data_IF_930263400456
#
_entry.id   IF_930263400456
#
_cell.length_a   1.000
_cell.length_b   1.000
_cell.length_c   1.000
_cell.angle_alpha   90.00
_cell.angle_beta   90.00
_cell.angle_gamma   90.00
#
_symmetry.space_group_name_H-M   'P 1'
#
loop_
_entity.id
_entity.type
_entity.pdbx_description
1 polymer ?
#
# COMPACT_ATOMS: atom_id res chain seq x y z
N UNK A 1 30.16 -15.48 -11.15
CA UNK A 1 29.39 -14.85 -12.07
C UNK A 1 29.07 -15.88 -13.19
N UNK A 2 27.43 -16.05 -12.82
CA UNK A 2 26.52 -15.14 -13.58
C UNK A 2 25.53 -14.23 -12.67
N UNK A 3 25.93 -14.30 -11.54
CA UNK A 3 24.43 -13.57 -10.34
C UNK A 3 24.87 -12.01 -10.41
N UNK A 4 25.78 -11.10 -11.09
CA UNK A 4 25.69 -9.94 -11.32
C UNK A 4 24.52 -9.32 -11.73
N UNK A 5 24.34 -9.97 -13.39
CA UNK A 5 23.26 -9.68 -13.97
C UNK A 5 21.59 -9.82 -13.55
N UNK A 6 21.44 -10.97 -13.00
CA UNK A 6 20.04 -11.32 -12.37
C UNK A 6 19.64 -10.47 -11.57
N UNK A 7 20.81 -9.92 -10.36
CA UNK A 7 20.25 -9.16 -9.27
C UNK A 7 19.71 -7.61 -10.10
N UNK A 8 20.76 -6.89 -10.98
CA UNK A 8 20.69 -5.83 -11.80
C UNK A 8 19.25 -6.11 -12.00
N UNK A 9 18.55 -7.13 -13.12
CA UNK A 9 16.93 -6.75 -13.48
C UNK A 9 16.21 -6.78 -12.60
N UNK A 10 16.27 -7.55 -11.56
CA UNK A 10 14.97 -7.58 -10.44
C UNK A 10 15.83 -6.16 -9.51
N UNK A 11 16.50 -5.58 -9.41
CA UNK A 11 16.34 -4.33 -8.62
C UNK A 11 15.56 -2.96 -9.66
N UNK A 12 16.24 -3.02 -11.12
CA UNK A 12 15.37 -2.14 -11.41
C UNK A 12 13.66 -2.14 -11.73
N UNK A 13 13.51 -3.48 -12.17
CA UNK A 13 11.98 -4.10 -11.71
C UNK A 13 11.25 -3.29 -10.68
N UNK A 14 11.81 -3.97 -9.65
CA UNK A 14 11.30 -3.63 -8.32
C UNK A 14 11.39 -2.19 -7.96
N UNK A 15 12.16 -1.70 -8.35
CA UNK A 15 12.03 -0.26 -7.98
C UNK A 15 10.97 0.57 -8.89
N UNK A 16 10.96 0.31 -10.65
CA UNK A 16 9.98 0.41 -11.26
C UNK A 16 8.71 -0.19 -10.71
N UNK A 17 8.29 -0.89 -10.84
CA UNK A 17 6.99 -1.64 -9.75
C UNK A 17 6.54 -0.94 -8.68
N UNK A 18 7.45 -0.69 -7.35
CA UNK A 18 7.13 0.14 -5.96
C UNK A 18 6.78 1.76 -6.95
N UNK A 19 7.49 2.46 -7.68
CA UNK A 19 7.06 3.43 -8.28
C UNK A 19 5.78 3.26 -9.10
N UNK A 20 5.30 2.40 -9.81
CA UNK A 20 3.92 1.95 -10.21
C UNK A 20 2.91 2.63 -9.65
N UNK A 21 3.18 1.29 -7.98
CA UNK A 21 1.89 1.06 -7.28
C UNK A 21 1.65 2.17 -6.25
N UNK A 22 2.76 2.86 -5.91
CA UNK A 22 2.38 4.65 -5.03
C UNK A 22 1.62 4.97 -6.21
N UNK A 23 1.51 5.07 -7.15
CA UNK A 23 0.38 5.95 -8.31
C UNK A 23 -1.02 5.25 -8.18
N UNK A 24 -1.36 3.79 -8.32
CA UNK A 24 -2.76 3.18 -8.12
C UNK A 24 -3.56 3.82 -6.89
N UNK A 25 -2.79 3.84 -5.97
CA UNK A 25 -3.32 3.74 -3.97
C UNK A 25 -4.36 5.05 -4.36
N UNK A 26 -3.80 6.49 -5.18
CA UNK A 26 -4.09 7.66 -5.09
C UNK A 26 -5.76 7.92 -5.18
N UNK A 27 -6.31 7.09 -6.36
CA UNK A 27 -7.52 6.88 -7.10
C UNK A 27 -9.11 7.17 -6.16
N UNK A 28 -8.67 6.02 -4.98
CA UNK A 28 -9.96 5.55 -4.10
C UNK A 28 -10.20 6.92 -3.33
N UNK A 29 -9.65 7.59 -3.22
CA UNK A 29 -9.81 8.98 -2.25
C UNK A 29 -10.61 9.99 -2.80
N UNK A 30 -10.40 10.13 -4.31
CA UNK A 30 -11.03 11.22 -5.51
C UNK A 30 -12.43 10.47 -5.40
N UNK A 31 -13.03 9.21 -5.81
CA UNK A 31 -14.22 8.76 -6.10
C UNK A 31 -15.35 8.82 -4.73
N UNK A 32 -14.58 8.91 -3.53
CA UNK A 32 -15.55 9.58 -2.50
C UNK A 32 -15.60 10.26 -2.36
N UNK A 33 -15.10 11.59 -2.27
CA UNK A 33 -15.61 12.92 -2.37
C UNK A 33 -16.21 13.53 -3.56
N UNK A 34 -16.19 12.84 -5.06
CA UNK A 34 -16.79 13.41 -5.74
C UNK A 34 -18.39 12.82 -5.82
N UNK A 35 -18.54 11.43 -5.29
CA UNK A 35 -19.87 10.92 -5.52
C UNK A 35 -20.89 11.98 -3.96
N UNK A 36 -20.15 12.52 -3.26
CA UNK A 36 -20.33 13.31 -2.06
C UNK A 36 -20.95 14.73 -2.44
N UNK A 37 -19.88 15.35 -3.72
CA UNK A 37 -20.61 16.56 -3.95
C UNK A 37 -21.69 16.30 -5.56
N UNK A 38 -21.60 15.54 -5.65
CA UNK A 38 -22.79 15.02 -7.04
C UNK A 38 -24.06 14.99 -6.39
N UNK A 39 -24.35 14.38 -5.11
CA UNK A 39 -25.46 13.95 -4.18
C UNK A 39 -26.13 15.80 -3.57
N UNK A 40 -25.06 16.27 -3.46
CA UNK A 40 -25.18 17.75 -2.76
C UNK A 40 -25.44 18.50 -4.14
N UNK A 41 -25.48 18.54 -5.03
CA UNK A 41 -25.51 19.32 -6.38
C UNK A 41 -26.92 19.04 -7.15
N UNK A 42 -27.41 17.87 -7.08
CA UNK A 42 -28.59 17.18 -7.40
C UNK A 42 -29.38 18.05 -6.61
N UNK A 43 -28.82 17.89 -5.42
CA UNK A 43 -30.15 18.69 -4.13
C UNK A 43 -30.41 19.78 -4.20
N UNK A 44 -29.01 20.30 -4.25
CA UNK A 44 -30.14 21.70 -4.27
C UNK A 44 -30.43 22.91 -5.91
N UNK A 45 -30.24 21.90 -7.04
CA UNK A 45 -30.70 22.42 -8.24
C UNK A 45 -32.08 22.36 -8.28
N UNK A 46 -32.55 20.82 -7.65
CA UNK A 46 -34.21 20.81 -8.05
C UNK A 46 -35.18 21.84 -6.52
N UNK A 47 -34.69 22.19 -5.70
CA UNK A 47 -34.80 23.03 -4.78
C UNK A 47 -35.09 24.01 -5.16
N UNK A 48 -34.37 25.00 -6.06
CA UNK A 48 -34.48 26.49 -6.56
C UNK A 48 -35.31 26.41 -7.53
N UNK A 49 -35.82 26.19 -8.15
CA UNK A 49 -36.69 25.94 -9.80
C UNK A 49 -37.76 25.48 -9.63
N UNK A 50 -39.22 25.15 -8.88
CA UNK A 50 -40.28 24.73 -8.21
C UNK A 50 -40.73 25.59 -7.34
N UNK A 51 -42.16 26.31 -7.46
CA UNK A 51 -42.77 26.71 -6.53
C UNK A 51 -43.31 26.04 -6.25
N UNK A 52 -43.79 25.63 -4.89
CA UNK A 52 -44.62 24.32 -3.78
C UNK A 52 -46.08 24.76 -4.00
N UNK A 53 -46.61 23.91 -4.89
CA UNK A 53 -47.84 23.78 -4.88
C UNK A 53 -48.13 21.99 -4.72
N UNK A 54 -48.33 21.25 -4.58
CA UNK A 54 -48.79 19.56 -4.67
C UNK A 54 -47.42 18.98 -4.10
N UNK A 55 -47.06 18.18 -3.14
CA UNK A 55 -46.00 17.34 -2.85
C UNK A 55 -47.04 15.72 -3.27
N UNK A 56 -46.95 15.06 -3.82
CA UNK A 56 -47.32 13.39 -3.77
C UNK A 56 -45.90 12.84 -3.21
N UNK A 57 -46.18 11.92 -2.10
CA UNK A 57 -45.07 11.18 -1.34
C UNK A 57 -44.12 10.31 -2.42
N UNK A 58 -42.88 10.80 -2.63
CA UNK A 58 -41.97 9.59 -3.60
C UNK A 58 -40.84 8.78 -2.36
N UNK A 59 -41.67 8.34 -1.90
CA UNK A 59 -40.45 7.25 -1.32
C UNK A 59 -39.56 6.49 -2.06
N UNK A 60 -38.44 7.28 -2.39
CA UNK A 60 -37.33 6.33 -3.11
C UNK A 60 -36.38 5.56 -2.10
N UNK A 61 -36.18 4.26 -2.35
CA UNK A 61 -35.63 3.17 -2.07
C UNK A 61 -34.51 2.84 -2.44
N UNK A 62 -33.41 3.20 -1.46
CA UNK A 62 -31.74 3.26 -1.61
C UNK A 62 -31.42 2.30 -1.45
N UNK A 63 -31.45 1.03 -2.32
CA UNK A 63 -30.49 0.27 -2.68
C UNK A 63 -29.17 -0.17 -1.32
N UNK A 64 -29.11 -1.26 -0.54
CA UNK A 64 -28.53 -1.55 0.21
C UNK A 64 -27.22 -1.80 -0.83
N UNK A 65 -26.16 -1.76 -1.21
CA UNK A 65 -24.72 -2.64 -1.46
C UNK A 65 -24.14 -2.77 -0.32
N UNK A 66 -25.08 -4.52 -0.02
CA UNK A 66 -23.92 -4.76 1.30
C UNK A 66 -22.45 -5.18 0.73
N UNK A 67 -21.43 -4.48 1.08
CA UNK A 67 -20.09 -5.09 1.24
C UNK A 67 -19.57 -5.88 3.01
N UNK A 68 -19.41 -7.30 2.36
CA UNK A 68 -19.76 -7.90 2.96
C UNK A 68 -18.47 -8.44 3.52
N UNK A 69 -17.65 -7.39 5.08
CA UNK A 69 -16.67 -7.85 6.16
C UNK A 69 -16.74 -9.03 6.82
N UNK A 70 -15.97 -9.78 6.71
CA UNK A 70 -16.05 -10.64 7.58
C UNK A 70 -15.72 -10.29 9.16
N UNK A 71 -16.41 -10.97 10.06
CA UNK A 71 -16.09 -11.11 11.41
C UNK A 71 -15.69 -9.30 12.83
N UNK A 72 -17.54 -9.29 13.21
CA UNK A 72 -16.80 -8.98 14.34
C UNK A 72 -17.59 -7.84 15.07
N UNK A 73 -18.26 -7.25 14.73
CA UNK A 73 -19.36 -5.99 16.02
C UNK A 73 -20.04 -5.61 15.17
N UNK A 74 -21.28 -5.83 15.39
CA UNK A 74 -22.35 -5.46 14.66
C UNK A 74 -23.04 -4.18 15.95
N UNK A 75 -22.18 -2.98 15.68
CA UNK A 75 -22.71 -1.48 15.88
C UNK A 75 -23.70 -1.13 14.89
N UNK A 76 -24.59 -1.79 15.08
CA UNK A 76 -25.71 -1.08 14.09
C UNK A 76 -26.63 0.28 14.74
N UNK A 77 -25.47 1.65 14.29
CA UNK A 77 -26.10 2.38 14.07
C UNK A 77 -26.84 3.04 13.01
N UNK A 78 -28.48 2.92 13.76
CA UNK A 78 -29.52 3.64 12.93
C UNK A 78 -29.36 4.83 13.21
N UNK A 79 -28.49 6.00 12.03
CA UNK A 79 -28.40 7.36 12.31
C UNK A 79 -29.89 7.93 11.73
N UNK A 80 -30.34 8.24 12.65
CA UNK A 80 -31.70 8.61 12.50
C UNK A 80 -31.00 9.96 11.48
N UNK A 81 -32.01 10.20 10.47
CA UNK A 81 -32.00 11.19 9.40
C UNK A 81 -32.60 12.75 10.05
N UNK A 82 -31.81 13.98 9.52
CA UNK A 82 -31.71 14.97 10.33
C UNK A 82 -33.33 15.90 9.97
N UNK A 83 -34.27 15.84 11.03
CA UNK A 83 -35.39 16.37 10.84
C UNK A 83 -34.94 17.57 10.76
N UNK A 84 -35.19 18.64 9.73
CA UNK A 84 -34.89 20.00 9.39
C UNK A 84 -35.70 21.06 10.54
N UNK A 85 -34.67 21.30 11.37
CA UNK A 85 -35.66 22.27 12.85
C UNK A 85 -35.17 21.91 13.90
N UNK A 86 -34.18 22.90 14.47
CA UNK A 86 -33.87 22.94 16.04
C UNK A 86 -32.89 22.41 16.82
N UNK A 87 -32.00 21.13 16.07
CA UNK A 87 -31.08 20.39 16.83
C UNK A 87 -29.40 20.54 16.11
N UNK A 88 -29.24 21.63 15.53
CA UNK A 88 -28.24 22.24 14.57
C UNK A 88 -26.68 22.17 15.56
N UNK A 89 -27.06 22.28 17.12
CA UNK A 89 -25.59 22.81 18.03
C UNK A 89 -25.45 20.87 18.38
N UNK A 90 -26.38 20.39 18.64
CA UNK A 90 -26.58 18.68 19.03
C UNK A 90 -25.69 18.25 18.29
N UNK A 91 -26.35 18.18 17.00
CA UNK A 91 -25.70 17.55 15.66
C UNK A 91 -24.46 17.70 15.31
N UNK A 92 -24.40 19.09 15.47
CA UNK A 92 -22.98 19.69 15.64
C UNK A 92 -22.08 18.88 16.21
N UNK A 93 -21.73 19.48 17.43
CA UNK A 93 -21.26 17.98 18.71
C UNK A 93 -20.91 16.68 18.32
N UNK A 94 -22.07 16.09 17.95
CA UNK A 94 -21.89 14.42 17.35
C UNK A 94 -21.17 14.08 16.02
N UNK A 95 -21.28 15.19 15.36
CA UNK A 95 -20.65 15.50 14.24
C UNK A 95 -19.10 15.61 14.16
N UNK A 96 -18.41 16.09 15.47
CA UNK A 96 -17.34 16.73 15.61
C UNK A 96 -17.23 15.55 16.45
N UNK A 97 -17.49 14.41 17.15
CA UNK A 97 -17.36 13.51 17.62
C UNK A 97 -16.88 12.19 16.93
N UNK A 98 -17.09 12.01 15.94
CA UNK A 98 -16.71 11.62 14.79
C UNK A 98 -15.49 10.93 14.03
N UNK A 99 -14.44 12.78 14.68
CA UNK A 99 -13.38 12.81 13.88
C UNK A 99 -12.29 12.09 14.98
N UNK A 100 -12.79 11.89 16.09
CA UNK A 100 -11.19 11.36 17.47
C UNK A 100 -11.33 9.80 16.72
N UNK A 101 -13.22 8.99 16.72
CA UNK A 101 -13.39 8.05 16.12
C UNK A 101 -12.46 7.60 15.26
N UNK A 102 -12.55 8.56 13.71
CA UNK A 102 -11.79 8.38 12.56
C UNK A 102 -10.30 7.94 12.90
N UNK A 103 -9.49 9.03 13.45
CA UNK A 103 -8.52 8.92 13.71
C UNK A 103 -8.21 8.08 14.62
N UNK A 104 -8.62 7.96 15.54
CA UNK A 104 -8.48 6.18 16.38
C UNK A 104 -8.35 5.14 15.68
N UNK A 105 -9.57 5.06 14.70
CA UNK A 105 -9.45 3.30 13.92
C UNK A 105 -8.42 3.80 12.85
N UNK A 106 -8.17 5.01 11.74
CA UNK A 106 -7.42 4.54 10.94
C UNK A 106 -5.92 5.04 11.22
N UNK A 107 -5.64 6.31 12.35
CA UNK A 107 -4.81 6.94 12.49
C UNK A 107 -4.05 7.88 10.89
N UNK A 108 -3.38 9.09 11.62
CA UNK A 108 -3.22 10.29 10.39
C UNK A 108 -2.13 9.58 9.30
N UNK A 109 -1.57 8.41 9.57
CA UNK A 109 -0.17 8.38 8.94
C UNK A 109 -0.43 6.84 7.75
N UNK A 110 -1.62 6.62 8.17
CA UNK A 110 -2.24 4.95 7.78
C UNK A 110 -1.76 4.44 6.32
N UNK A 111 -2.12 6.36 5.53
CA UNK A 111 -1.89 5.61 4.23
C UNK A 111 -0.42 5.58 3.77
N UNK A 112 0.57 5.35 4.29
CA UNK A 112 2.00 5.53 4.15
C UNK A 112 2.34 3.89 4.60
N UNK A 113 1.83 3.49 5.92
CA UNK A 113 2.07 2.28 6.41
C UNK A 113 1.17 1.54 5.21
N UNK A 114 0.13 1.17 5.33
CA UNK A 114 -0.81 0.64 4.60
C UNK A 114 -0.55 0.08 3.09
N UNK A 115 -0.39 1.30 2.67
CA UNK A 115 0.81 1.07 1.25
C UNK A 115 2.19 0.18 1.21
N UNK A 116 2.72 0.14 2.32
CA UNK A 116 3.65 -0.23 2.67
C UNK A 116 3.51 -1.61 2.68
N UNK A 117 2.75 -2.02 4.20
CA UNK A 117 2.51 -3.41 4.31
C UNK A 117 1.68 -4.09 3.06
N UNK A 118 0.95 -3.76 1.95
CA UNK A 118 0.26 -4.34 0.76
C UNK A 118 1.71 -4.17 0.14
N UNK A 119 2.62 -3.30 -0.26
CA UNK A 119 3.28 -3.62 -1.24
C UNK A 119 4.73 -5.10 -0.82
N UNK A 120 5.04 -5.19 0.63
CA UNK A 120 5.43 -6.32 1.24
C UNK A 120 4.70 -7.51 1.24
N UNK A 121 3.76 -7.63 1.93
CA UNK A 121 2.37 -9.15 1.72
C UNK A 121 2.21 -9.10 0.13
N UNK A 122 1.80 -8.07 -0.32
CA UNK A 122 0.97 -8.58 -1.78
C UNK A 122 2.20 -8.40 -2.95
N UNK A 123 2.02 -7.06 -3.17
CA UNK A 123 2.72 -6.68 -4.59
C UNK A 123 4.22 -7.47 -4.82
N UNK A 124 5.30 -7.50 -3.34
CA UNK A 124 6.22 -8.52 -3.77
C UNK A 124 5.99 -9.73 -4.68
N UNK A 125 5.20 -10.23 -4.00
CA UNK A 125 4.78 -11.76 -4.54
C UNK A 125 4.35 -11.82 -5.98
N UNK A 126 3.29 -10.40 -6.62
CA UNK A 126 2.97 -10.61 -7.25
C UNK A 126 4.08 -10.05 -8.38
N UNK A 127 4.50 -9.82 -8.11
CA UNK A 127 6.00 -8.86 -9.04
C UNK A 127 6.77 -10.31 -9.62
N UNK A 128 7.09 -10.91 -8.95
CA UNK A 128 7.98 -12.19 -8.79
C UNK A 128 7.12 -13.57 -9.01
N UNK A 129 5.95 -13.88 -8.93
CA UNK A 129 5.13 -14.74 -9.56
C UNK A 129 4.37 -14.74 -10.67
N UNK A 130 5.05 -13.67 -11.03
CA UNK A 130 4.40 -13.32 -12.55
C UNK A 130 4.90 -14.15 -13.75
N UNK A 131 4.07 -15.17 -14.62
CA UNK A 131 5.14 -15.68 -15.86
C UNK A 131 6.08 -15.36 -16.55
N UNK A 132 6.16 -13.91 -16.70
CA UNK A 132 7.91 -13.65 -17.52
C UNK A 132 8.78 -13.13 -16.38
N UNK A 133 9.15 -13.46 -14.64
CA UNK A 133 9.63 -13.20 -13.85
C UNK A 133 9.96 -14.90 -13.24
N UNK A 134 9.12 -15.41 -13.32
CA UNK A 134 8.81 -16.97 -12.08
C UNK A 134 9.83 -18.07 -12.71
N UNK A 135 10.39 -17.96 -13.73
CA UNK A 135 11.03 -19.06 -14.42
C UNK A 135 12.26 -17.92 -15.01
N UNK A 136 13.49 -18.46 -14.98
CA UNK A 136 14.59 -18.03 -15.85
C UNK A 136 15.00 -19.15 -16.40
N UNK A 137 15.73 -19.17 -17.34
CA UNK A 137 15.92 -19.95 -18.64
C UNK A 137 17.67 -19.80 -19.39
N UNK A 138 18.44 -20.33 -18.89
CA UNK A 138 19.55 -20.49 -19.31
C UNK A 138 19.16 -20.41 -21.22
N UNK A 139 20.12 -19.62 -21.69
CA UNK A 139 20.38 -19.36 -23.42
C UNK A 139 21.30 -20.51 -23.96
N UNK A 140 22.33 -20.90 -23.11
CA UNK A 140 23.48 -21.98 -23.15
C UNK A 140 22.55 -23.27 -22.90
N UNK A 141 22.28 -23.70 -21.90
CA UNK A 141 21.46 -24.99 -21.29
C UNK A 141 20.74 -24.94 -21.59
N UNK A 142 19.39 -25.60 -22.68
CA UNK A 142 18.24 -25.38 -22.43
C UNK A 142 17.52 -26.32 -20.93
N UNK A 143 18.31 -27.39 -20.77
CA UNK A 143 17.58 -27.78 -19.25
C UNK A 143 18.01 -27.09 -18.04
N UNK A 144 18.34 -26.24 -17.82
CA UNK A 144 19.14 -25.77 -16.37
C UNK A 144 18.07 -24.21 -16.58
N UNK A 145 16.61 -24.71 -15.60
CA UNK A 145 15.74 -23.95 -15.53
C UNK A 145 15.98 -23.34 -13.37
N UNK A 146 15.71 -22.12 -13.31
CA UNK A 146 16.03 -21.50 -12.04
C UNK A 146 14.60 -21.06 -11.97
N UNK A 147 13.64 -21.61 -11.02
CA UNK A 147 12.40 -21.57 -10.38
C UNK A 147 12.10 -20.41 -9.30
N UNK A 148 11.52 -19.63 -9.56
CA UNK A 148 10.96 -18.81 -8.28
C UNK A 148 9.84 -18.87 -7.21
N UNK A 149 9.90 -19.49 -6.09
CA UNK A 149 8.38 -20.08 -5.96
C UNK A 149 7.88 -19.68 -4.63
N UNK A 150 8.93 -18.74 -4.09
CA UNK A 150 8.09 -17.62 -2.52
C UNK A 150 9.08 -16.70 -2.25
N UNK A 151 8.51 -15.46 -2.09
CA UNK A 151 9.58 -14.32 -1.70
C UNK A 151 8.78 -13.93 0.22
N UNK A 152 9.79 -13.88 1.11
CA UNK A 152 9.31 -13.11 2.19
C UNK A 152 10.16 -12.10 2.82
N UNK A 153 9.87 -11.10 3.27
CA UNK A 153 10.53 -9.79 3.95
C UNK A 153 10.87 -10.59 5.64
N UNK A 154 12.18 -10.82 6.23
CA UNK A 154 12.63 -10.68 7.32
C UNK A 154 12.54 -9.34 8.38
N UNK A 155 12.09 -10.05 9.37
CA UNK A 155 12.37 -8.25 10.30
C UNK A 155 13.41 -7.65 9.86
N UNK A 156 13.59 -6.60 10.69
CA UNK A 156 15.07 -5.72 10.58
C UNK A 156 16.53 -6.51 11.74
N UNK A 157 17.15 -7.36 11.15
CA UNK A 157 18.66 -8.30 12.17
C UNK A 157 19.78 -7.41 11.34
N UNK A 158 20.71 -7.28 12.03
CA UNK A 158 22.59 -6.93 11.69
C UNK A 158 22.74 -7.83 12.34
N UNK A 159 24.23 -8.32 11.73
CA UNK A 159 25.37 -9.15 12.37
C UNK A 159 26.40 -7.99 12.51
N UNK A 160 26.53 -8.24 13.90
CA UNK A 160 27.74 -6.93 14.53
C UNK A 160 28.98 -7.37 14.65
N UNK A 161 29.05 -8.73 14.20
CA UNK A 161 30.99 -9.22 13.71
C UNK A 161 30.35 -10.45 13.21
N UNK A 162 32.37 -10.58 12.50
CA UNK A 162 32.40 -12.04 11.58
C UNK A 162 31.47 -13.18 12.41
N UNK A 163 30.74 -14.27 12.15
CA UNK A 163 30.18 -15.59 12.30
C UNK A 163 29.40 -14.80 13.48
N UNK A 164 28.94 -13.62 13.87
CA UNK A 164 27.93 -13.71 14.97
C UNK A 164 26.35 -13.78 14.60
N UNK A 165 25.64 -14.40 15.03
CA UNK A 165 23.95 -14.64 15.33
C UNK A 165 23.60 -13.18 14.57
N UNK A 166 23.14 -13.07 13.70
CA UNK A 166 22.05 -11.81 13.16
C UNK A 166 21.08 -11.52 14.80
N UNK A 167 21.93 -10.08 14.83
CA UNK A 167 20.35 -9.56 15.92
C UNK A 167 19.55 -8.91 15.59
N UNK A 168 18.50 -9.03 16.22
CA UNK A 168 17.44 -8.18 16.11
C UNK A 168 17.64 -6.47 16.73
N UNK A 169 17.43 -5.70 15.54
CA UNK A 169 18.42 -4.07 15.54
C UNK A 169 16.98 -3.40 15.66
N UNK A 170 17.12 -2.26 16.73
CA UNK A 170 16.03 -1.04 17.45
C UNK A 170 16.31 0.16 16.01
N UNK A 171 15.05 0.25 16.00
CA UNK A 171 15.39 1.88 15.46
C UNK A 171 16.57 3.19 15.63
N UNK A 172 16.60 3.08 17.17
CA UNK A 172 17.34 4.14 17.88
C UNK A 172 18.77 3.91 17.51
N UNK A 173 18.86 2.23 17.45
CA UNK A 173 20.44 2.19 17.21
C UNK A 173 20.46 2.01 15.99
N UNK A 174 20.08 1.54 14.92
CA UNK A 174 20.37 1.75 13.86
C UNK A 174 20.65 3.64 13.25
N UNK A 175 19.77 4.96 14.36
CA UNK A 175 19.84 5.95 14.16
C UNK A 175 21.20 6.28 15.12
N UNK A 176 21.73 5.16 15.98
CA UNK A 176 22.96 6.40 16.87
C UNK A 176 24.60 5.36 15.90
N UNK A 177 24.11 4.22 15.46
CA UNK A 177 25.32 3.97 14.51
C UNK A 177 25.71 4.20 12.43
N UNK A 178 24.73 4.55 12.92
CA UNK A 178 24.48 5.78 11.40
C UNK A 178 24.18 4.41 10.43
N UNK A 179 23.39 3.44 10.63
CA UNK A 179 22.65 2.11 9.71
C UNK A 179 21.79 2.31 9.54
N UNK A 180 21.76 1.46 7.92
CA UNK A 180 20.15 1.53 7.41
C UNK A 180 19.18 0.90 7.96
N UNK A 181 18.08 0.97 8.66
CA UNK A 181 17.19 -0.07 9.37
C UNK A 181 16.35 -1.02 7.95
N UNK A 182 16.92 -1.60 7.86
CA UNK A 182 16.93 -2.70 6.68
C UNK A 182 16.00 -4.38 7.18
N UNK A 183 14.97 -4.91 6.59
CA UNK A 183 15.07 -6.25 6.35
C UNK A 183 15.46 -7.19 5.29
N UNK A 184 16.19 -8.27 5.49
CA UNK A 184 16.37 -9.25 4.30
C UNK A 184 15.57 -9.84 3.34
N UNK A 185 15.71 -10.36 2.45
CA UNK A 185 14.40 -10.12 1.04
C UNK A 185 15.23 -11.61 1.26
N UNK A 186 14.00 -12.64 1.37
CA UNK A 186 14.31 -13.79 1.13
C UNK A 186 13.48 -14.55 0.19
N UNK A 187 14.29 -15.52 -0.53
CA UNK A 187 13.34 -16.49 -1.71
C UNK A 187 13.85 -17.58 -1.84
N UNK A 188 12.45 -18.85 -1.83
CA UNK A 188 12.51 -19.77 -2.23
C UNK A 188 12.57 -20.54 -3.73
N UNK A 189 13.58 -21.08 -3.79
CA UNK A 189 13.99 -21.35 -5.06
C UNK A 189 14.06 -22.90 -5.18
N UNK A 190 13.53 -23.39 -6.57
CA UNK A 190 13.89 -24.73 -7.38
C UNK A 190 14.29 -24.52 -8.81
N UNK A 191 15.57 -25.51 -8.89
CA UNK A 191 16.26 -25.28 -9.84
C UNK A 191 16.55 -27.03 -10.24
N UNK A 192 16.85 -27.32 -11.57
CA UNK A 192 17.36 -28.11 -12.03
C UNK A 192 18.67 -28.93 -12.12
N UNK A 193 19.38 -29.72 -11.58
CA UNK A 193 20.73 -29.83 -11.08
C UNK A 193 21.34 -30.16 -12.87
N UNK A 194 22.41 -30.13 -12.64
CA UNK A 194 23.77 -29.68 -14.41
C UNK A 194 23.72 -31.65 -13.93
N UNK A 195 23.28 -32.72 -13.42
CA UNK A 195 23.79 -33.72 -12.94
C UNK A 195 22.87 -34.45 -14.16
N UNK A 196 23.44 -35.79 -14.27
CA UNK A 196 22.69 -36.74 -15.59
C UNK A 196 21.11 -37.43 -15.22
N UNK A 197 21.15 -37.05 -13.49
CA UNK A 197 19.60 -37.60 -13.56
C UNK A 197 19.27 -36.54 -13.33
N UNK A 198 18.78 -35.48 -14.00
CA UNK A 198 18.22 -34.20 -14.11
C UNK A 198 16.83 -33.61 -12.98
N UNK A 199 17.82 -33.97 -11.76
CA UNK A 199 16.59 -34.25 -10.47
C UNK A 199 16.19 -32.45 -10.41
N UNK A 200 14.87 -32.22 -10.09
CA UNK A 200 14.87 -30.79 -9.64
C UNK A 200 15.08 -30.70 -8.13
N UNK A 201 16.13 -29.70 -7.57
CA UNK A 201 16.57 -29.35 -6.15
C UNK A 201 15.62 -28.05 -6.06
N UNK A 202 15.44 -28.19 -4.70
CA UNK A 202 14.48 -27.15 -3.83
C UNK A 202 16.04 -26.36 -2.95
N UNK A 203 15.78 -24.84 -3.37
CA UNK A 203 17.08 -24.24 -2.33
C UNK A 203 15.72 -23.44 -1.47
N UNK A 204 15.85 -23.46 -0.11
CA UNK A 204 15.20 -22.36 1.01
C UNK A 204 15.75 -21.64 1.35
N UNK A 205 15.17 -20.16 1.41
CA UNK A 205 16.11 -19.17 2.46
C UNK A 205 17.29 -18.87 1.90
N UNK A 206 17.14 -18.19 0.80
CA UNK A 206 18.19 -17.64 -0.34
C UNK A 206 17.70 -16.13 0.39
N UNK A 207 19.46 -15.60 0.81
CA UNK A 207 19.08 -13.89 0.65
C UNK A 207 19.44 -13.36 -0.95
N UNK A 208 18.29 -12.67 -1.67
CA UNK A 208 18.34 -11.88 -2.37
C UNK A 208 19.14 -10.88 -2.35
N UNK A 209 18.80 -9.99 -1.65
CA UNK A 209 18.65 -8.49 -1.21
C UNK A 209 17.85 -8.07 -0.06
N UNK A 210 18.13 -6.63 0.20
CA UNK A 210 17.87 -6.32 1.55
C UNK A 210 16.85 -4.43 1.54
N UNK A 211 15.96 -4.54 1.93
CA UNK A 211 14.86 -3.75 1.64
C UNK A 211 14.48 -2.52 2.92
N UNK A 212 14.32 -1.52 2.67
CA UNK A 212 14.62 -0.73 4.45
C UNK A 212 12.97 -0.78 4.62
N UNK A 213 12.89 -1.04 6.11
CA UNK A 213 11.72 -1.62 6.28
C UNK A 213 11.15 0.13 7.14
N UNK A 214 9.61 0.50 6.86
CA UNK A 214 8.90 1.59 7.47
C UNK A 214 8.89 1.43 8.56
N UNK A 215 8.97 2.12 9.91
CA UNK A 215 8.77 2.27 11.28
C UNK A 215 6.88 2.39 11.35
N UNK A 216 6.85 1.43 12.05
CA UNK A 216 5.62 1.48 12.89
C UNK A 216 4.68 -0.06 11.55
N UNK A 217 5.29 -0.05 10.51
CA UNK A 217 4.77 -1.56 9.33
C UNK A 217 4.75 -2.73 9.83
N UNK A 218 4.24 -3.42 9.14
CA UNK A 218 4.03 -4.94 9.45
C UNK A 218 5.19 -5.80 9.73
N UNK A 219 6.57 -5.11 9.11
CA UNK A 219 7.40 -6.14 9.22
C UNK A 219 8.46 -5.00 10.24
N UNK A 220 7.91 -3.56 11.00
CA UNK A 220 8.87 -3.43 11.88
C UNK A 220 8.93 -3.92 13.16
N UNK A 221 10.20 -3.77 13.58
CA UNK A 221 10.09 -4.43 15.17
C UNK A 221 9.61 -3.97 16.58
N UNK A 222 9.08 -2.70 16.06
CA UNK A 222 8.17 -1.69 16.75
C UNK A 222 6.79 -2.07 16.68
N UNK A 223 6.28 -3.13 15.65
CA UNK A 223 4.69 -3.37 15.40
C UNK A 223 4.10 -4.23 16.80
N UNK A 224 2.71 -3.80 17.16
CA UNK A 224 2.80 -4.50 18.57
C UNK A 224 2.75 -4.09 19.32
N UNK A 225 4.16 -3.53 19.53
CA UNK A 225 4.94 -3.27 20.85
C UNK A 225 3.54 -2.31 22.08
N UNK A 226 3.92 -2.46 23.18
CA UNK A 226 2.57 -1.67 24.29
C UNK A 226 3.68 -0.45 24.71
N UNK A 227 3.33 0.54 25.01
CA UNK A 227 3.69 1.66 25.49
C UNK A 227 5.09 1.67 26.41
N UNK A 228 4.96 0.49 27.47
CA UNK A 228 6.14 0.36 28.30
C UNK A 228 7.10 -0.24 27.64
N UNK A 229 7.09 -1.41 26.56
CA UNK A 229 8.05 -1.94 25.44
C UNK A 229 8.84 -0.77 24.59
N UNK A 230 7.83 -0.17 24.11
CA UNK A 230 8.53 1.02 23.22
C UNK A 230 9.82 1.72 24.12
N UNK A 231 8.96 2.73 25.48
CA UNK A 231 10.15 2.80 26.56
C UNK A 231 11.52 2.30 26.59
N UNK A 232 11.51 0.83 26.99
CA UNK A 232 12.33 -0.18 27.17
C UNK A 232 13.67 0.23 25.66
N UNK A 233 13.07 0.01 24.27
CA UNK A 233 13.35 0.10 23.39
C UNK A 233 13.99 1.66 23.00
N UNK A 234 13.82 2.49 24.02
CA UNK A 234 14.23 3.75 23.91
C UNK A 234 13.82 4.39 22.82
N UNK A 235 12.73 4.00 22.06
CA UNK A 235 11.38 4.77 21.51
C UNK A 235 10.68 5.53 21.88
N UNK A 236 9.76 7.03 21.52
CA UNK A 236 8.99 7.23 21.63
C UNK A 236 7.25 6.88 21.12
N UNK A 237 6.68 6.45 22.09
CA UNK A 237 5.15 5.59 22.06
C UNK A 237 4.32 6.69 21.16
N UNK A 238 4.66 8.04 20.94
CA UNK A 238 3.87 9.06 20.53
C UNK A 238 4.25 9.33 19.12
N UNK A 239 5.50 8.94 18.74
CA UNK A 239 5.95 9.13 17.33
C UNK A 239 5.12 8.49 16.63
N UNK A 240 4.42 9.09 15.48
CA UNK A 240 3.74 8.83 14.04
C UNK A 240 4.39 7.46 13.20
N UNK A 241 5.41 7.69 13.11
CA UNK A 241 5.93 6.36 12.39
C UNK A 241 5.87 7.17 10.94
N UNK A 242 5.88 5.74 10.19
CA UNK A 242 5.95 5.95 8.53
C UNK A 242 6.90 6.70 7.78
N UNK A 243 8.39 6.60 8.48
CA UNK A 243 9.53 6.48 7.26
C UNK A 243 10.55 5.62 7.51
N UNK A 244 11.68 6.27 6.82
CA UNK A 244 12.28 5.09 7.26
C UNK A 244 13.65 5.88 7.28
N UNK A 245 14.90 4.56 7.90
CA UNK A 245 15.92 4.98 8.42
C UNK A 245 17.27 4.55 7.63
N UNK A 246 17.69 5.70 6.89
CA UNK A 246 18.83 5.40 5.46
C UNK A 246 20.27 6.30 6.33
N UNK A 247 20.88 5.15 6.52
CA UNK A 247 22.19 5.73 7.12
C UNK A 247 22.29 6.75 8.17
N UNK A 248 21.90 6.60 9.17
CA UNK A 248 21.64 7.20 10.05
C UNK A 248 20.65 8.01 10.59
N UNK A 249 20.00 8.51 9.00
CA UNK A 249 19.25 10.15 8.92
C UNK A 249 17.63 9.36 8.63
N UNK A 250 16.41 9.92 8.99
CA UNK A 250 14.97 9.64 9.50
C UNK A 250 14.79 10.24 7.60
N UNK A 251 14.05 9.71 6.35
CA UNK A 251 13.47 9.51 5.45
C UNK A 251 11.83 10.07 5.13
N UNK A 252 11.16 10.35 5.08
CA UNK A 252 10.09 10.31 4.50
C UNK A 252 9.63 10.34 2.75
N UNK A 253 9.06 9.28 2.34
CA UNK A 253 8.25 9.37 1.33
C UNK A 253 7.15 10.29 0.67
N UNK A 254 7.35 11.61 0.20
CA UNK A 254 6.29 11.93 -0.24
C UNK A 254 5.29 11.90 -0.99
N UNK A 255 3.94 11.72 -0.74
CA UNK A 255 2.92 11.73 -1.25
C UNK A 255 3.09 12.49 -2.99
N UNK A 256 3.01 11.84 -4.08
CA UNK A 256 2.96 11.99 -5.42
C UNK A 256 1.88 12.26 -5.77
N UNK A 257 1.53 13.55 -6.36
CA UNK A 257 -0.11 13.09 -7.24
C UNK A 257 0.45 13.14 -8.88
N UNK A 258 -0.49 12.02 -9.07
CA UNK A 258 -0.49 12.01 -10.92
C UNK A 258 -1.64 12.11 -11.31
N UNK A 259 -1.82 12.52 -13.03
CA UNK A 259 -2.90 12.44 -13.40
C UNK A 259 -3.73 10.83 -13.44
N UNK A 260 -4.97 10.71 -13.35
CA UNK A 260 -6.01 9.85 -13.24
C UNK A 260 -5.09 9.22 -15.18
N UNK A 261 -4.76 7.73 -14.80
CA UNK A 261 -4.63 6.85 -16.14
C UNK A 261 -5.89 5.98 -16.62
N UNK A 262 -5.83 5.74 -17.76
CA UNK A 262 -7.08 5.08 -18.69
C UNK A 262 -8.38 5.78 -18.39
N UNK A 263 -8.78 6.73 -18.47
CA UNK A 263 -9.20 8.10 -18.15
C UNK A 263 -9.27 8.98 -19.78
N UNK A 264 -10.37 8.94 -20.27
CA UNK A 264 -10.74 10.10 -21.51
C UNK A 264 -10.28 11.15 -20.65
N UNK A 265 -9.78 11.84 -21.16
CA UNK A 265 -9.30 13.46 -20.88
C UNK A 265 -9.89 14.36 -21.88
N UNK A 266 -11.06 15.26 -22.03
CA UNK A 266 -11.17 15.98 -23.26
C UNK A 266 -10.61 17.84 -22.67
N UNK A 267 -10.12 18.14 -23.88
CA UNK A 267 -9.16 19.33 -23.86
C UNK A 267 -9.54 19.85 -25.05
N UNK A 268 -9.44 21.69 -25.25
CA UNK A 268 -9.40 22.22 -26.49
C UNK A 268 -8.18 22.54 -26.41
N UNK A 269 -7.66 22.14 -27.82
CA UNK A 269 -6.47 23.18 -28.16
C UNK A 269 -6.55 24.60 -28.58
N UNK A 270 -5.64 25.25 -28.67
CA UNK A 270 -5.07 26.31 -28.77
C UNK A 270 -6.20 26.92 -29.81
N UNK A 271 -6.17 26.21 -30.84
CA UNK A 271 -6.81 26.68 -32.68
C UNK A 271 -8.31 26.39 -32.09
N UNK A 272 -9.16 26.39 -31.02
CA UNK A 272 -10.48 25.77 -30.75
C UNK A 272 -10.84 24.41 -30.82
N UNK A 273 -10.18 23.45 -31.65
CA UNK A 273 -10.11 21.67 -31.56
C UNK A 273 -10.51 21.05 -30.43
N UNK A 274 -11.51 20.60 -30.14
CA UNK A 274 -11.60 19.75 -28.79
C UNK A 274 -10.81 18.32 -29.36
N UNK A 275 -9.83 18.11 -28.22
CA UNK A 275 -9.24 16.73 -28.86
C UNK A 275 -8.87 16.03 -27.35
N UNK A 276 -9.91 14.24 -27.23
CA UNK A 276 -9.54 13.66 -26.40
C UNK A 276 -7.95 13.02 -26.51
N UNK A 277 -7.06 12.99 -25.21
CA UNK A 277 -6.69 12.12 -24.80
C UNK A 277 -6.49 11.24 -24.00
N UNK A 278 -6.26 9.99 -24.16
CA UNK A 278 -6.24 8.50 -23.08
C UNK A 278 -4.71 8.22 -22.82
N UNK A 279 -3.84 8.38 -21.43
CA UNK A 279 -3.01 7.63 -20.93
C UNK A 279 -3.22 6.68 -20.38
N UNK A 280 -2.84 5.31 -21.19
CA UNK A 280 -3.06 4.26 -20.63
C UNK A 280 -2.30 3.46 -20.14
N UNK A 281 -2.06 3.29 -18.76
CA UNK A 281 -1.23 2.08 -18.55
C UNK A 281 -1.82 0.38 -18.21
N UNK A 282 -1.58 -0.26 -18.70
CA UNK A 282 -1.54 -1.61 -18.12
C UNK A 282 -0.99 -2.19 -17.45
N UNK A 283 -2.03 -2.74 -16.61
CA UNK A 283 -1.70 -3.06 -15.70
C UNK A 283 -0.70 -4.69 -14.96
N UNK A 284 -0.80 -5.31 -16.36
CA UNK A 284 -0.28 -6.07 -16.14
C UNK A 284 1.28 -6.52 -17.59
N UNK A 285 2.02 -7.52 -17.44
CA UNK A 285 2.83 -7.55 -17.89
C UNK A 285 3.66 -6.89 -19.10
N UNK A 286 4.53 -6.74 -18.07
CA UNK A 286 6.26 -6.78 -18.73
C UNK A 286 6.63 -8.24 -19.42
N UNK A 287 6.02 -8.27 -20.60
CA UNK A 287 6.30 -9.93 -21.29
C UNK A 287 8.02 -9.88 -21.29
#
# INVERSE_FOLDING_TARGET
MPTFNCCIYIFIFIFSSILSVCAAMCVFFFFCVCLLLFTSFFFSFFLLRSPPRHTPNFTFLVFFFFFRFPVGKSLFWEMPLPTRGSDDAAYNTRKLALLPALIGMKGLLNHHIASFDHLINVELKRILLNESNREIKSSIDPDFSIRYTNIRVCQPREIVGKGQLPKVVSPHECRTRDLTYRGDMIVDVEYTSRDRNKRPCTETDIKIGTIPIMLKSSSCNLFGKTREELVAMRECPLDPGGYFIIKGVEKVCLVQEQQSKNRVIIEADDNGNIVAHVQSKTHYSIS
#
